data_IF_058696606550
#
_entry.id   IF_058696606550
#
_cell.length_a   1.000
_cell.length_b   1.000
_cell.length_c   1.000
_cell.angle_alpha   90.00
_cell.angle_beta   90.00
_cell.angle_gamma   90.00
#
_symmetry.space_group_name_H-M   'P 1'
#
loop_
_entity.id
_entity.type
_entity.pdbx_description
1 polymer ?
#
# COMPACT_ATOMS: atom_id res chain seq x y z
N UNK A 1 -20.88 1.93 -13.39
CA UNK A 1 -19.49 2.57 -12.86
C UNK A 1 -19.24 1.85 -11.89
N UNK A 2 -18.09 1.13 -11.71
CA UNK A 2 -17.46 0.17 -10.32
C UNK A 2 -16.45 1.28 -10.05
N UNK A 3 -16.75 1.73 -8.52
CA UNK A 3 -15.98 2.54 -7.64
C UNK A 3 -14.78 1.99 -7.54
N UNK A 4 -13.80 3.00 -7.77
CA UNK A 4 -12.14 2.54 -7.62
C UNK A 4 -11.65 2.21 -6.62
N UNK A 5 -11.20 0.96 -6.22
CA UNK A 5 -10.75 -0.06 -5.03
C UNK A 5 -8.91 0.03 -5.15
N UNK A 6 -9.08 0.98 -4.25
CA UNK A 6 -7.30 0.80 -4.09
C UNK A 6 -6.87 -0.65 -4.04
N UNK A 7 -7.14 -1.21 -3.04
CA UNK A 7 -6.75 -2.54 -2.51
C UNK A 7 -6.74 -3.81 -4.10
N UNK A 8 -8.19 -3.75 -4.52
CA UNK A 8 -7.73 -4.58 -6.09
C UNK A 8 -6.79 -4.07 -7.12
N UNK A 9 -6.71 -2.65 -7.49
CA UNK A 9 -5.60 -1.88 -7.79
C UNK A 9 -4.28 -2.48 -7.65
N UNK A 10 -3.86 -1.68 -6.54
CA UNK A 10 -2.56 -3.13 -5.56
C UNK A 10 -2.06 -4.19 -6.21
N UNK A 11 -3.05 -5.50 -5.96
CA UNK A 11 -3.25 -6.70 -6.58
C UNK A 11 -3.02 -6.42 -8.01
N UNK A 12 -3.88 -6.45 -8.68
CA UNK A 12 -3.75 -5.85 -10.45
C UNK A 12 -2.46 -5.26 -10.41
N UNK A 13 -1.74 -4.50 -9.92
CA UNK A 13 -0.12 -3.92 -10.16
C UNK A 13 0.82 -4.88 -9.46
N UNK A 14 0.50 -6.48 -9.04
CA UNK A 14 1.42 -7.16 -8.47
C UNK A 14 1.88 -7.29 -7.26
N UNK A 15 0.87 -6.56 -6.13
CA UNK A 15 1.52 -6.26 -5.04
C UNK A 15 0.62 -7.70 -4.41
N UNK A 16 1.39 -8.05 -3.11
CA UNK A 16 0.87 -9.44 -2.36
C UNK A 16 0.34 -8.80 -0.99
N UNK A 17 -0.72 -9.53 -0.38
CA UNK A 17 -1.44 -8.24 0.51
C UNK A 17 -1.70 -9.80 1.71
N UNK A 18 -0.99 -9.20 2.60
CA UNK A 18 -1.20 -9.42 4.10
C UNK A 18 -1.95 -9.33 5.05
N UNK A 19 -3.25 -9.90 6.05
CA UNK A 19 -3.75 -9.01 7.08
C UNK A 19 -3.11 -9.27 7.78
N UNK A 20 -2.84 -8.36 9.05
CA UNK A 20 -2.62 -8.28 10.06
C UNK A 20 -3.52 -8.39 11.49
N UNK A 21 -3.83 -9.05 11.83
CA UNK A 21 -4.67 -9.57 13.10
C UNK A 21 -4.16 -8.72 14.52
N UNK A 22 -4.86 -8.21 15.27
CA UNK A 22 -4.78 -7.74 16.60
C UNK A 22 -5.09 -8.80 17.42
N UNK A 23 -5.03 -8.61 18.70
CA UNK A 23 -4.79 -9.85 19.59
C UNK A 23 -6.29 -10.03 20.27
N UNK A 24 -7.29 -9.45 19.26
CA UNK A 24 -9.01 -9.78 19.47
C UNK A 24 -9.00 -10.82 18.27
N UNK A 25 -8.31 -10.73 17.23
CA UNK A 25 -9.01 -11.09 15.48
C UNK A 25 -9.00 -10.00 15.23
N UNK A 26 -9.24 -9.15 15.29
CA UNK A 26 -9.32 -7.48 14.20
C UNK A 26 -8.90 -7.38 13.33
N UNK A 27 -8.82 -7.24 12.23
CA UNK A 27 -7.72 -6.59 11.37
C UNK A 27 -7.51 -5.23 11.56
N UNK A 28 -6.08 -5.53 12.24
CA UNK A 28 -5.07 -4.62 13.02
C UNK A 28 -4.83 -3.59 11.79
N UNK A 29 -3.87 -3.87 10.34
CA UNK A 29 -3.73 -3.73 9.44
C UNK A 29 -3.61 -4.76 8.40
N UNK A 30 -3.65 -3.47 6.65
CA UNK A 30 -3.51 -4.59 5.50
C UNK A 30 -2.23 -3.78 4.94
N UNK A 31 -1.33 -4.82 4.73
CA UNK A 31 -0.01 -4.78 4.24
C UNK A 31 0.35 -5.34 3.04
N UNK A 32 0.71 -4.34 1.69
CA UNK A 32 0.52 -4.78 0.60
C UNK A 32 2.40 -4.32 0.13
N UNK A 33 3.04 -5.97 -0.40
CA UNK A 33 4.36 -5.39 -0.60
C UNK A 33 4.48 -6.33 -1.98
N UNK A 34 5.48 -5.72 -2.87
CA UNK A 34 6.08 -5.93 -4.23
C UNK A 34 7.88 -5.63 -4.10
N UNK A 35 8.46 -6.76 -4.87
CA UNK A 35 9.79 -6.75 -5.16
C UNK A 35 9.62 -5.84 -6.59
N UNK A 36 10.59 -4.80 -6.51
CA UNK A 36 9.93 -4.03 -7.36
C UNK A 36 11.73 -4.12 -8.48
N UNK A 37 13.01 -4.32 -7.42
CA UNK A 37 14.24 -4.67 -8.32
C UNK A 37 14.57 -5.76 -7.30
N UNK A 38 15.36 -7.03 -7.48
CA UNK A 38 15.74 -8.02 -6.97
C UNK A 38 16.32 -7.51 -5.50
N UNK A 39 15.91 -8.17 -4.45
CA UNK A 39 16.04 -8.04 -2.97
C UNK A 39 15.77 -6.49 -2.36
N UNK A 40 15.24 -5.65 -3.53
CA UNK A 40 14.70 -4.27 -3.25
C UNK A 40 12.98 -4.43 -2.89
N UNK A 41 12.56 -4.25 -2.07
CA UNK A 41 11.18 -4.28 -1.80
C UNK A 41 10.46 -3.21 -1.10
N UNK A 42 9.36 -2.82 -1.97
CA UNK A 42 8.20 -1.52 -0.92
C UNK A 42 7.47 -2.23 -0.15
N UNK A 43 6.53 -1.15 0.06
CA UNK A 43 5.11 -1.54 1.02
C UNK A 43 4.73 -0.60 0.80
N UNK A 44 3.17 -0.93 1.25
CA UNK A 44 1.83 -0.01 1.46
C UNK A 44 1.24 -0.95 2.45
N UNK A 45 0.94 -0.01 3.46
CA UNK A 45 0.63 -0.56 4.57
C UNK A 45 -0.88 0.27 5.04
N UNK A 46 -1.98 -0.07 5.07
CA UNK A 46 -3.51 0.53 5.06
C UNK A 46 -4.19 0.10 6.56
N UNK A 47 -3.96 0.87 7.45
CA UNK A 47 -4.34 0.79 8.98
C UNK A 47 -6.10 0.55 9.29
N UNK A 48 -6.24 0.40 10.59
CA UNK A 48 -7.62 -0.32 11.21
C UNK A 48 -7.88 1.66 10.79
N UNK A 49 -7.80 2.63 11.24
CA UNK A 49 -8.44 4.01 10.74
C UNK A 49 -8.58 4.55 9.27
N UNK A 50 -8.28 3.87 8.50
CA UNK A 50 -8.33 3.40 6.75
C UNK A 50 -7.23 4.78 6.28
N UNK A 51 -6.18 4.99 7.19
CA UNK A 51 -5.10 5.74 6.82
C UNK A 51 -4.07 4.47 6.04
N UNK A 52 -3.12 5.29 5.18
CA UNK A 52 -2.06 4.14 4.79
C UNK A 52 -0.65 5.12 4.87
N UNK A 53 0.25 4.29 5.12
CA UNK A 53 1.99 4.45 5.15
C UNK A 53 2.54 4.15 3.94
N UNK A 54 3.26 4.96 3.48
CA UNK A 54 4.03 3.97 2.17
C UNK A 54 5.62 4.02 2.19
N UNK A 55 5.93 2.72 1.85
CA UNK A 55 7.51 2.83 2.18
C UNK A 55 8.26 2.34 0.97
N UNK A 56 8.99 3.01 0.52
CA UNK A 56 9.87 2.82 -1.21
C UNK A 56 11.08 1.43 -0.44
N UNK A 57 11.88 1.68 -1.22
CA UNK A 57 13.12 0.26 -1.38
C UNK A 57 13.87 1.21 -0.12
N UNK A 58 14.30 2.26 -0.25
CA UNK A 58 15.08 3.10 0.82
C UNK A 58 14.65 3.26 1.85
N UNK A 59 13.72 3.02 1.89
CA UNK A 59 13.51 3.00 3.92
C UNK A 59 12.55 3.96 4.59
N UNK A 60 13.28 5.38 3.89
CA UNK A 60 12.39 6.50 4.10
C UNK A 60 10.88 6.68 3.91
N UNK A 61 10.14 6.39 4.54
CA UNK A 61 8.47 6.87 4.89
C UNK A 61 8.06 7.66 4.58
N UNK A 62 7.56 7.21 3.16
CA UNK A 62 6.33 8.51 2.32
C UNK A 62 4.74 8.41 2.58
N UNK A 63 4.56 9.40 2.79
CA UNK A 63 2.90 9.54 2.70
C UNK A 63 1.95 9.12 4.20
N UNK A 64 2.60 9.00 5.40
CA UNK A 64 2.75 9.11 6.59
C UNK A 64 1.06 9.26 6.85
N UNK A 65 0.05 8.32 7.19
CA UNK A 65 -1.38 9.03 7.42
C UNK A 65 -1.97 9.63 6.30
N UNK A 66 -1.67 8.91 5.46
CA UNK A 66 -2.21 9.86 3.89
C UNK A 66 -3.49 8.90 4.33
N UNK A 67 -4.57 9.86 3.07
CA UNK A 67 -5.77 9.19 2.45
C UNK A 67 -5.65 8.08 1.86
N UNK A 68 -6.50 7.21 1.64
CA UNK A 68 -6.04 5.79 0.78
C UNK A 68 -7.06 6.62 -0.93
N UNK A 69 -6.31 5.93 -1.73
CA UNK A 69 -6.72 6.79 -2.92
C UNK A 69 -8.34 6.80 -3.59
N UNK A 70 -8.43 7.25 -3.90
CA UNK A 70 -9.99 7.56 -4.55
C UNK A 70 -10.04 7.79 -5.89
N UNK A 71 -8.79 6.87 -6.53
CA UNK A 71 -9.15 7.67 -8.33
C UNK A 71 -7.15 6.75 -8.23
N UNK A 72 -7.46 6.00 -9.75
CA UNK A 72 -6.39 5.20 -10.25
C UNK A 72 -5.26 6.44 -10.37
N UNK A 73 -5.33 7.49 -10.97
CA UNK A 73 -4.51 8.52 -10.88
C UNK A 73 -3.89 8.75 -9.23
N UNK A 74 -4.26 9.11 -8.78
CA UNK A 74 -3.97 9.23 -6.92
C UNK A 74 -3.02 8.31 -6.82
N UNK A 75 -3.47 6.51 -6.93
CA UNK A 75 -2.50 5.44 -6.96
C UNK A 75 -1.50 5.79 -7.43
N UNK A 76 -1.34 5.73 -8.93
CA UNK A 76 -0.07 5.52 -9.67
C UNK A 76 0.88 6.77 -9.02
N UNK A 77 0.50 7.97 -8.48
CA UNK A 77 1.06 9.20 -7.78
C UNK A 77 2.10 8.14 -6.70
N UNK A 78 1.38 8.03 -6.19
CA UNK A 78 1.92 6.92 -4.74
C UNK A 78 2.83 5.80 -5.14
N UNK A 79 2.71 5.06 -6.27
CA UNK A 79 3.35 3.82 -6.68
C UNK A 79 4.61 4.66 -7.30
N UNK A 80 4.57 5.81 -8.31
CA UNK A 80 5.72 6.19 -8.70
C UNK A 80 6.46 6.63 -8.05
N UNK A 81 6.26 7.30 -6.39
CA UNK A 81 6.98 8.07 -5.58
C UNK A 81 7.56 6.38 -4.97
N UNK A 82 7.13 5.43 -4.42
CA UNK A 82 7.70 4.14 -3.99
C UNK A 82 8.29 2.83 -4.28
N UNK A 83 7.92 3.15 -6.22
CA UNK A 83 9.10 2.24 -7.00
C UNK A 83 10.22 2.75 -7.22
N UNK A 84 10.69 3.92 -6.65
CA UNK A 84 11.44 4.64 -7.37
C UNK A 84 12.89 4.55 -6.49
N UNK A 85 14.02 4.06 -6.95
CA UNK A 85 15.07 3.49 -6.40
C UNK A 85 16.06 4.48 -6.41
#
# INVERSE_FOLDING_TARGET
MKKFNFETFLQQMGYEKNVVKNEKGGIYATTFQKEVEPMNWNSITIHSNRKLTACPPTGVLTHIDAEIPKSKREAEIILKAIEKI
#
